data_IF_228531671394
#
_entry.id   IF_228531671394
#
_cell.length_a   1.000
_cell.length_b   1.000
_cell.length_c   1.000
_cell.angle_alpha   90.00
_cell.angle_beta   90.00
_cell.angle_gamma   90.00
#
_symmetry.space_group_name_H-M   'P 1'
#
loop_
_entity.id
_entity.type
_entity.pdbx_description
1 polymer ?
#
# COMPACT_ATOMS: atom_id res chain seq x y z
N UNK A 1 -17.35 8.70 -38.71
CA UNK A 1 -16.05 8.41 -39.53
C UNK A 1 -15.18 7.62 -38.53
N UNK A 2 -15.33 6.38 -38.79
CA UNK A 2 -14.11 5.77 -38.10
C UNK A 2 -12.48 6.59 -37.67
N UNK A 3 -12.37 6.41 -36.57
CA UNK A 3 -11.06 6.56 -35.86
C UNK A 3 -10.55 5.51 -35.92
N UNK A 4 -9.10 5.19 -37.18
CA UNK A 4 -8.00 4.33 -37.17
C UNK A 4 -7.18 4.20 -35.10
N UNK A 5 -7.49 3.16 -34.74
CA UNK A 5 -7.11 2.57 -33.87
C UNK A 5 -5.33 2.10 -34.08
N UNK A 6 -4.44 2.98 -33.88
CA UNK A 6 -3.13 2.63 -33.90
C UNK A 6 -2.85 1.12 -33.99
N UNK A 7 -2.61 -0.12 -34.46
CA UNK A 7 -2.40 -1.49 -34.17
C UNK A 7 -0.35 -1.05 -33.80
N UNK A 8 -0.18 -1.45 -32.66
CA UNK A 8 0.78 -1.67 -31.81
C UNK A 8 2.02 -2.76 -32.71
N UNK A 9 2.38 -3.14 -33.47
CA UNK A 9 3.30 -4.36 -32.87
C UNK A 9 4.70 -4.01 -32.47
N UNK A 10 4.44 -5.43 -31.55
CA UNK A 10 5.93 -5.48 -30.79
C UNK A 10 7.10 -6.41 -32.05
N UNK A 11 8.05 -5.89 -31.95
CA UNK A 11 9.22 -6.93 -32.23
C UNK A 11 10.04 -8.33 -31.84
N UNK A 12 9.85 -8.96 -32.00
CA UNK A 12 10.69 -10.36 -31.33
C UNK A 12 12.21 -10.08 -31.12
N UNK A 13 12.40 -10.35 -30.39
CA UNK A 13 14.11 -10.53 -30.18
C UNK A 13 14.69 -11.83 -31.14
N UNK A 14 15.54 -11.68 -31.65
CA UNK A 14 16.03 -12.67 -32.14
C UNK A 14 17.18 -13.24 -31.69
N UNK A 15 17.42 -14.92 -31.35
CA UNK A 15 17.88 -15.59 -30.57
C UNK A 15 17.24 -16.11 -29.56
N UNK A 16 16.56 -16.26 -28.77
CA UNK A 16 16.86 -17.28 -27.79
C UNK A 16 15.48 -18.73 -27.80
N UNK A 17 15.69 -19.72 -27.60
CA UNK A 17 15.32 -20.57 -27.69
C UNK A 17 13.55 -20.91 -26.89
N UNK A 18 12.53 -19.90 -26.25
CA UNK A 18 11.99 -19.99 -25.38
C UNK A 18 10.82 -19.07 -25.90
N UNK A 19 9.38 -19.58 -26.43
CA UNK A 19 8.73 -18.81 -27.38
C UNK A 19 7.98 -17.79 -26.27
N UNK A 20 8.28 -16.57 -27.73
CA UNK A 20 8.16 -15.19 -26.42
C UNK A 20 6.56 -15.16 -26.83
N UNK A 21 6.79 -14.93 -25.52
CA UNK A 21 4.85 -14.46 -25.17
C UNK A 21 4.28 -13.78 -25.94
N UNK A 22 2.86 -13.92 -26.32
CA UNK A 22 2.35 -13.21 -26.95
C UNK A 22 1.66 -11.93 -26.71
N UNK A 23 2.74 -10.92 -26.13
CA UNK A 23 2.07 -9.37 -25.53
C UNK A 23 1.39 -9.21 -26.43
N UNK A 24 1.13 -9.34 -27.24
CA UNK A 24 0.11 -8.29 -28.31
C UNK A 24 -1.11 -8.58 -27.39
N UNK A 25 -1.18 -10.12 -27.77
CA UNK A 25 -2.51 -10.64 -27.32
C UNK A 25 -3.27 -10.71 -26.04
N UNK A 26 -1.93 -10.75 -24.93
CA UNK A 26 -2.10 -10.41 -23.17
C UNK A 26 -2.10 -8.72 -23.16
N UNK A 27 -2.06 -7.83 -24.05
CA UNK A 27 -1.69 -6.34 -23.62
C UNK A 27 -4.01 -6.06 -24.34
N UNK A 28 -4.18 -7.02 -24.76
CA UNK A 28 -5.26 -6.29 -25.86
C UNK A 28 -6.23 -7.28 -24.75
N UNK A 29 -5.81 -8.24 -23.66
CA UNK A 29 -6.74 -8.61 -22.91
C UNK A 29 -7.20 -7.70 -21.61
N UNK A 30 -6.56 -6.70 -21.42
CA UNK A 30 -6.34 -5.98 -20.26
C UNK A 30 -6.63 -4.14 -20.98
N UNK A 31 -6.46 -3.93 -22.20
CA UNK A 31 -6.61 -3.08 -22.91
C UNK A 31 -7.88 -2.07 -22.15
N UNK A 32 -8.79 -2.76 -21.65
CA UNK A 32 -10.42 -2.28 -21.10
C UNK A 32 -10.19 -1.68 -20.15
N UNK A 33 -8.79 -1.86 -19.38
CA UNK A 33 -8.85 -1.79 -18.01
C UNK A 33 -8.46 -0.10 -17.90
N UNK A 34 -8.09 0.27 -19.27
CA UNK A 34 -7.69 1.63 -19.09
C UNK A 34 -8.64 2.46 -20.09
N UNK A 35 -8.52 4.07 -19.26
CA UNK A 35 -9.34 4.85 -20.75
C UNK A 35 -8.72 5.12 -21.52
N UNK A 36 -9.10 5.52 -22.93
CA UNK A 36 -9.14 5.76 -24.08
C UNK A 36 -7.59 7.02 -24.28
N UNK A 37 -7.44 7.73 -23.54
CA UNK A 37 -6.53 8.96 -23.53
C UNK A 37 -5.14 8.12 -22.74
N UNK A 38 -5.32 7.60 -21.56
CA UNK A 38 -4.15 6.88 -21.25
C UNK A 38 -3.71 5.48 -21.98
N UNK A 39 -4.42 4.64 -22.53
CA UNK A 39 -4.09 3.30 -23.41
C UNK A 39 -2.80 3.57 -24.20
N UNK A 40 -1.96 4.19 -24.39
CA UNK A 40 -1.09 4.96 -25.46
C UNK A 40 0.18 4.31 -24.63
N UNK A 41 -0.25 4.87 -23.05
CA UNK A 41 0.83 5.56 -22.12
C UNK A 41 0.95 3.95 -21.41
N UNK A 42 0.13 3.60 -20.95
CA UNK A 42 -0.29 1.97 -20.44
C UNK A 42 0.25 1.09 -21.49
N UNK A 43 0.27 1.19 -22.60
CA UNK A 43 0.88 -0.03 -23.51
C UNK A 43 2.78 0.31 -23.06
N UNK A 44 3.04 1.69 -23.48
CA UNK A 44 4.49 1.54 -23.06
C UNK A 44 5.30 1.20 -21.68
N UNK A 45 4.18 1.18 -20.99
CA UNK A 45 4.61 1.14 -19.29
C UNK A 45 4.61 -0.45 -19.26
N UNK A 46 3.43 -1.25 -19.74
CA UNK A 46 3.60 -2.66 -20.05
C UNK A 46 4.49 -3.33 -21.02
N UNK A 47 5.11 -2.95 -21.96
CA UNK A 47 6.26 -2.85 -22.82
C UNK A 47 7.46 -2.89 -21.91
N UNK A 48 7.77 -2.09 -21.65
CA UNK A 48 9.36 -1.86 -20.71
C UNK A 48 8.92 -2.90 -19.55
N UNK A 49 8.27 -3.23 -18.72
CA UNK A 49 7.94 -4.13 -17.97
C UNK A 49 8.30 -5.24 -18.00
N UNK A 50 7.46 -5.83 -19.33
CA UNK A 50 7.70 -7.14 -19.82
C UNK A 50 8.69 -7.29 -20.89
N UNK A 51 9.56 -6.44 -21.60
CA UNK A 51 10.71 -6.59 -22.48
C UNK A 51 11.35 -5.18 -22.15
N UNK A 52 12.14 -5.43 -21.20
CA UNK A 52 13.20 -4.23 -20.91
C UNK A 52 14.34 -4.14 -21.67
N UNK A 53 14.72 -3.34 -22.15
CA UNK A 53 16.13 -3.09 -22.52
C UNK A 53 17.04 -3.05 -21.76
N UNK A 54 18.51 -3.86 -22.57
CA UNK A 54 19.33 -4.16 -21.39
C UNK A 54 19.88 -3.00 -20.40
N UNK A 55 19.48 -1.83 -20.85
CA UNK A 55 19.89 -0.52 -19.86
C UNK A 55 18.82 -0.24 -18.47
N UNK A 56 17.59 -1.00 -18.93
CA UNK A 56 16.64 -0.72 -18.04
C UNK A 56 16.90 -1.53 -16.93
N UNK A 57 16.64 -0.79 -15.65
CA UNK A 57 17.23 -1.30 -14.33
C UNK A 57 15.73 -1.79 -13.65
N UNK A 58 16.02 -2.59 -12.58
CA UNK A 58 14.65 -3.33 -11.82
C UNK A 58 13.80 -2.60 -11.49
N UNK A 59 14.57 -1.19 -10.90
CA UNK A 59 13.57 -0.23 -9.97
C UNK A 59 13.04 0.58 -11.65
N UNK A 60 13.35 0.96 -12.54
CA UNK A 60 12.72 1.72 -13.95
C UNK A 60 11.66 0.45 -14.13
N UNK A 61 12.09 -0.89 -13.85
CA UNK A 61 10.64 -1.71 -14.35
C UNK A 61 9.48 -1.81 -13.26
N UNK A 62 9.82 -1.70 -12.22
CA UNK A 62 8.78 -1.73 -10.86
C UNK A 62 8.35 -0.37 -11.20
N UNK A 63 9.00 0.92 -11.39
CA UNK A 63 8.29 2.21 -11.55
C UNK A 63 6.96 2.14 -13.17
N UNK A 64 7.36 1.05 -14.06
CA UNK A 64 6.79 1.22 -14.92
C UNK A 64 5.36 0.14 -14.48
N UNK A 65 5.70 -0.66 -14.09
CA UNK A 65 4.45 -1.97 -13.26
C UNK A 65 3.59 -0.76 -12.41
N UNK A 66 4.10 0.40 -12.03
CA UNK A 66 3.34 0.75 -10.79
C UNK A 66 2.42 1.79 -11.03
N UNK A 67 2.98 2.37 -12.37
CA UNK A 67 2.53 3.54 -13.41
C UNK A 67 1.45 2.75 -13.70
N UNK A 68 1.49 1.39 -14.77
CA UNK A 68 0.31 1.06 -15.68
C UNK A 68 -0.47 -0.08 -14.42
N UNK A 69 -0.61 0.30 -12.81
CA UNK A 69 -1.15 -0.46 -11.98
C UNK A 69 -2.24 1.24 -11.87
N UNK A 70 -1.68 2.33 -11.86
CA UNK A 70 -1.81 3.89 -11.49
C UNK A 70 -3.06 3.98 -12.71
N UNK A 71 -2.56 3.51 -13.73
CA UNK A 71 -3.61 4.15 -14.86
C UNK A 71 -4.78 3.01 -14.86
N UNK A 72 -4.85 2.11 -14.76
CA UNK A 72 -5.81 1.31 -14.45
C UNK A 72 -7.14 1.64 -13.65
N UNK A 73 -8.22 1.35 -14.14
CA UNK A 73 -9.48 1.66 -13.77
C UNK A 73 -9.39 1.67 -12.47
N UNK A 74 -10.29 2.29 -11.11
CA UNK A 74 -10.37 1.90 -10.00
C UNK A 74 -10.47 0.31 -9.37
N UNK A 75 -11.54 0.12 -10.02
CA UNK A 75 -11.94 -1.50 -9.62
C UNK A 75 -10.96 -2.96 -10.37
N UNK A 76 -9.52 -2.55 -11.41
CA UNK A 76 -8.91 -3.38 -11.80
C UNK A 76 -7.29 -2.89 -11.26
N UNK A 77 -7.20 -2.34 -10.13
CA UNK A 77 -5.70 -1.86 -9.62
C UNK A 77 -5.69 -2.91 -8.96
N UNK A 78 -6.21 -3.83 -8.22
CA UNK A 78 -6.10 -4.95 -7.20
C UNK A 78 -5.50 -6.18 -8.14
N UNK A 79 -5.89 -6.10 -9.32
CA UNK A 79 -5.11 -6.80 -10.67
C UNK A 79 -3.80 -7.12 -10.17
N UNK A 80 -3.08 -5.59 -9.91
CA UNK A 80 -1.77 -5.51 -9.95
C UNK A 80 -1.39 -5.78 -8.58
N UNK A 81 -0.92 -6.92 -8.33
CA UNK A 81 0.26 -7.13 -6.91
C UNK A 81 1.35 -7.03 -7.21
N UNK A 82 1.81 -6.99 -5.78
CA UNK A 82 3.29 -7.08 -5.63
C UNK A 82 4.10 -7.19 -4.37
N UNK A 83 4.83 -8.99 -4.31
CA UNK A 83 4.92 -9.34 -3.15
C UNK A 83 6.45 -9.34 -3.28
N UNK A 84 6.79 -8.92 -2.10
CA UNK A 84 8.16 -9.08 -1.50
C UNK A 84 8.58 -9.71 -0.95
N UNK A 85 9.53 -10.75 -1.40
CA UNK A 85 10.48 -11.91 -0.66
C UNK A 85 11.70 -11.41 0.52
N UNK A 86 11.07 -11.52 2.02
CA UNK A 86 11.57 -11.13 2.75
C UNK A 86 13.19 -12.13 2.97
N UNK A 87 14.29 -11.52 3.17
CA UNK A 87 15.58 -12.06 2.68
C UNK A 87 16.39 -11.87 1.88
N UNK A 88 15.49 -12.01 0.25
CA UNK A 88 16.66 -12.47 -0.81
C UNK A 88 16.43 -10.66 -1.68
N UNK A 89 15.49 -9.77 -0.97
CA UNK A 89 15.59 -8.36 -1.80
C UNK A 89 14.58 -8.77 -2.95
N UNK A 90 14.12 -10.23 -3.40
CA UNK A 90 12.83 -10.01 -4.88
C UNK A 90 11.70 -9.52 -4.62
N UNK A 91 11.73 -8.84 -5.50
CA UNK A 91 10.26 -8.19 -5.40
C UNK A 91 9.09 -8.91 -7.00
N UNK A 92 8.29 -9.67 -6.49
CA UNK A 92 7.42 -10.77 -7.69
C UNK A 92 6.12 -9.83 -8.08
N UNK A 93 6.07 -9.23 -9.25
CA UNK A 93 4.90 -8.17 -9.48
C UNK A 93 3.82 -9.46 -10.72
N UNK A 94 2.50 -9.23 -10.55
CA UNK A 94 2.11 -10.40 -10.93
C UNK A 94 0.97 -9.41 -11.65
N UNK A 95 0.28 -9.80 -12.27
CA UNK A 95 -1.28 -9.03 -13.26
C UNK A 95 -2.40 -10.45 -13.53
N UNK A 96 -3.17 -10.00 -12.73
CA UNK A 96 -4.19 -11.15 -12.77
C UNK A 96 -5.35 -10.84 -13.70
N UNK A 97 -5.61 -11.28 -14.37
CA UNK A 97 -6.65 -11.31 -15.50
C UNK A 97 -7.65 -12.33 -15.06
N UNK A 98 -8.34 -12.52 -14.65
CA UNK A 98 -9.71 -13.63 -14.66
C UNK A 98 -10.15 -14.86 -15.21
N UNK A 99 -9.70 -14.71 -16.66
CA UNK A 99 -10.10 -15.40 -17.68
C UNK A 99 -8.46 -16.20 -17.73
N UNK A 100 -7.81 -16.77 -17.15
CA UNK A 100 -6.95 -17.52 -16.89
C UNK A 100 -5.12 -16.28 -16.58
N UNK A 101 -4.92 -17.10 -15.62
CA UNK A 101 -4.02 -16.19 -15.43
C UNK A 101 -2.46 -16.23 -16.50
N UNK A 102 -2.81 -15.48 -17.40
CA UNK A 102 -1.45 -15.92 -18.61
C UNK A 102 -0.28 -15.16 -18.65
N UNK A 103 -0.31 -14.30 -17.66
CA UNK A 103 0.67 -13.38 -17.20
C UNK A 103 1.27 -14.03 -16.29
N UNK A 104 2.95 -14.37 -17.14
CA UNK A 104 4.47 -14.90 -16.15
C UNK A 104 4.12 -13.79 -14.95
N UNK A 105 4.76 -13.84 -13.90
CA UNK A 105 4.99 -12.79 -12.95
C UNK A 105 6.99 -12.65 -13.51
N UNK A 106 6.83 -11.38 -13.02
CA UNK A 106 8.36 -10.90 -13.14
C UNK A 106 8.96 -10.97 -12.11
N UNK A 107 9.94 -11.41 -11.71
CA UNK A 107 11.11 -11.10 -10.32
C UNK A 107 11.18 -9.84 -10.60
N UNK A 108 11.85 -9.21 -9.86
CA UNK A 108 12.94 -7.69 -9.86
C UNK A 108 13.48 -8.39 -8.68
N UNK A 109 14.98 -7.94 -8.65
CA UNK A 109 16.53 -7.29 -7.56
C UNK A 109 16.26 -6.49 -7.19
N UNK A 110 15.31 -6.21 -5.99
CA UNK A 110 15.85 -4.48 -5.63
C UNK A 110 16.21 -4.22 -4.30
N UNK A 111 16.77 -3.75 -3.85
CA UNK A 111 17.41 -3.26 -2.68
C UNK A 111 16.24 -2.50 -1.94
N UNK A 112 16.43 -2.77 -0.49
CA UNK A 112 15.29 -2.58 0.51
C UNK A 112 14.89 -0.55 -0.13
N UNK A 113 16.09 0.13 0.22
CA UNK A 113 15.67 1.70 -0.38
C UNK A 113 15.34 1.76 -1.44
N UNK A 114 15.66 0.78 -2.69
CA UNK A 114 14.82 0.95 -3.85
C UNK A 114 13.45 0.86 -3.93
N UNK A 115 13.29 -0.37 -3.20
CA UNK A 115 11.75 -0.59 -3.31
C UNK A 115 10.76 0.03 -2.60
N UNK A 116 11.60 0.95 -1.43
CA UNK A 116 11.01 2.00 -0.42
C UNK A 116 11.06 3.42 -1.38
N UNK A 117 11.52 3.74 -2.06
CA UNK A 117 11.98 5.18 -3.17
C UNK A 117 10.93 4.86 -4.03
N UNK A 118 10.86 3.26 -4.74
CA UNK A 118 10.29 3.34 -5.83
C UNK A 118 8.69 3.49 -5.70
N UNK A 119 7.98 2.74 -4.61
CA UNK A 119 6.41 2.47 -4.11
C UNK A 119 6.30 4.17 -3.57
N UNK A 120 7.10 4.94 -3.02
CA UNK A 120 7.04 6.27 -2.60
C UNK A 120 6.64 7.43 -4.29
N UNK A 121 7.04 7.11 -4.92
CA UNK A 121 7.11 7.85 -5.89
C UNK A 121 6.22 8.40 -6.98
N UNK A 122 5.20 7.17 -6.87
CA UNK A 122 4.14 6.98 -7.87
C UNK A 122 2.76 8.68 -6.78
N UNK A 123 3.24 8.62 -5.54
CA UNK A 123 2.22 9.79 -5.07
C UNK A 123 2.68 11.09 -5.42
N UNK A 124 3.16 11.36 -6.71
CA UNK A 124 4.01 12.69 -6.69
C UNK A 124 3.79 13.27 -8.54
N UNK A 125 2.97 12.43 -8.95
CA UNK A 125 2.94 12.38 -10.86
C UNK A 125 1.46 13.56 -11.01
N UNK A 126 0.93 14.37 -10.26
CA UNK A 126 0.18 15.29 -10.35
C UNK A 126 0.56 16.81 -9.95
N UNK A 127 1.44 17.07 -10.41
CA UNK A 127 1.59 17.86 -10.61
C UNK A 127 2.78 18.96 -11.42
N UNK A 128 1.74 18.99 -12.83
CA UNK A 128 1.65 19.95 -13.97
C UNK A 128 1.49 20.57 -14.57
N UNK A 129 0.08 21.52 -14.19
CA UNK A 129 -0.12 22.50 -14.53
C UNK A 129 1.17 23.75 -14.60
N UNK A 130 1.15 24.45 -15.79
CA UNK A 130 1.43 25.93 -16.24
C UNK A 130 0.87 26.95 -15.94
N UNK A 131 0.65 28.21 -15.25
CA UNK A 131 0.25 29.07 -15.75
C UNK A 131 2.05 30.31 -16.43
N UNK A 132 1.76 30.50 -17.28
CA UNK A 132 2.34 31.70 -17.80
C UNK A 132 1.74 32.89 -17.45
N UNK A 133 3.17 34.18 -17.29
CA UNK A 133 3.29 35.40 -16.85
C UNK A 133 2.41 36.32 -16.74
N UNK A 134 2.84 37.66 -16.14
CA UNK A 134 2.94 38.46 -16.31
C UNK A 134 3.46 39.59 -14.57
N UNK A 135 4.51 40.05 -14.49
CA UNK A 135 4.41 41.08 -13.68
C UNK A 135 3.92 41.81 -12.34
N UNK A 136 4.34 42.46 -12.02
CA UNK A 136 5.00 43.37 -10.93
C UNK A 136 5.75 43.40 -9.79
N UNK A 137 6.89 44.20 -9.61
CA UNK A 137 7.01 44.24 -8.25
C UNK A 137 6.92 45.38 -6.82
N UNK A 138 6.91 45.11 -5.56
CA UNK A 138 7.16 45.86 -5.07
C UNK A 138 6.48 45.91 -3.17
N UNK A 139 6.96 45.42 -2.04
CA UNK A 139 7.74 45.89 -1.24
C UNK A 139 8.14 44.89 -0.08
N UNK A 140 9.01 45.06 0.11
CA UNK A 140 10.16 44.29 1.23
C UNK A 140 9.28 44.19 2.89
N UNK A 141 9.41 43.39 3.62
CA UNK A 141 9.81 43.58 4.87
C UNK A 141 10.13 41.89 4.82
N UNK A 142 12.00 42.31 5.01
CA UNK A 142 11.87 40.88 5.93
C UNK A 142 12.08 41.11 7.38
N UNK A 143 12.25 40.61 8.35
CA UNK A 143 12.88 39.05 8.50
C UNK A 143 11.93 38.11 9.34
N UNK A 144 11.69 36.77 9.72
CA UNK A 144 13.11 36.42 9.56
C UNK A 144 13.54 34.42 9.69
N UNK A 145 14.19 34.38 9.04
CA UNK A 145 14.66 33.14 8.97
C UNK A 145 15.01 32.06 10.17
N UNK A 146 14.24 30.84 10.18
CA UNK A 146 14.66 29.94 11.00
C UNK A 146 13.85 28.20 10.50
N UNK A 147 14.12 27.92 9.69
CA UNK A 147 13.89 26.66 9.13
C UNK A 147 13.77 25.74 10.32
N UNK A 148 12.81 25.39 10.69
CA UNK A 148 12.74 24.45 11.74
C UNK A 148 11.73 23.47 10.90
N UNK A 149 12.72 22.68 11.05
CA UNK A 149 12.00 20.94 10.80
C UNK A 149 10.88 21.19 10.41
N UNK A 150 9.66 20.54 9.25
CA UNK A 150 8.50 20.30 8.86
C UNK A 150 8.08 18.80 9.67
N UNK A 151 7.84 19.09 10.89
CA UNK A 151 7.97 17.47 11.46
C UNK A 151 6.88 18.42 12.09
N UNK A 152 5.59 17.20 11.80
CA UNK A 152 4.15 17.83 12.08
C UNK A 152 3.95 17.32 13.41
N UNK A 153 2.82 17.70 13.76
CA UNK A 153 2.77 17.61 15.61
C UNK A 153 2.31 16.22 15.79
N UNK A 154 2.63 15.66 16.97
CA UNK A 154 2.10 14.63 17.77
C UNK A 154 0.71 14.72 17.50
N UNK A 155 0.46 13.20 17.10
CA UNK A 155 -1.34 13.17 17.39
C UNK A 155 -1.82 12.97 18.83
N UNK A 156 -3.04 13.81 18.91
CA UNK A 156 -3.91 13.89 19.80
C UNK A 156 -4.97 12.78 20.13
N UNK A 157 -5.41 12.28 21.24
CA UNK A 157 -6.59 11.49 21.52
C UNK A 157 -7.93 12.11 20.96
N UNK A 158 -8.07 13.62 20.73
CA UNK A 158 -9.04 13.97 19.87
C UNK A 158 -9.04 13.68 18.56
N UNK A 159 -7.68 13.74 18.32
CA UNK A 159 -7.44 13.47 16.40
C UNK A 159 -7.51 12.19 16.11
N UNK A 160 -7.44 11.12 17.12
CA UNK A 160 -7.26 9.63 16.92
C UNK A 160 -9.33 9.33 17.06
N UNK A 161 -9.62 10.07 17.70
CA UNK A 161 -11.07 10.21 17.74
C UNK A 161 -11.66 10.39 16.88
N UNK A 162 -11.39 11.94 16.27
CA UNK A 162 -11.90 12.24 15.22
C UNK A 162 -12.31 11.46 14.12
N UNK A 163 -11.16 10.97 13.88
CA UNK A 163 -10.31 9.84 12.47
C UNK A 163 -11.55 8.77 13.08
N UNK A 164 -11.37 8.06 14.11
CA UNK A 164 -12.57 6.94 14.33
C UNK A 164 -13.89 7.50 13.46
N UNK A 165 -14.38 8.77 13.84
CA UNK A 165 -15.81 8.74 13.94
C UNK A 165 -16.60 9.01 12.66
N UNK A 166 -15.39 9.10 11.43
CA UNK A 166 -16.00 9.62 10.17
C UNK A 166 -16.29 8.73 9.29
N UNK A 167 -17.83 8.62 9.32
CA UNK A 167 -18.37 7.43 7.98
C UNK A 167 -17.16 7.35 7.22
N UNK A 168 -17.27 6.15 6.77
CA UNK A 168 -16.68 5.21 5.60
C UNK A 168 -16.38 6.74 4.24
N UNK A 169 -17.31 7.18 3.95
CA UNK A 169 -17.39 8.53 2.89
C UNK A 169 -16.28 8.98 3.28
N UNK A 170 -16.63 10.10 4.15
CA UNK A 170 -15.99 11.29 4.77
C UNK A 170 -14.39 11.25 4.97
N UNK A 171 -14.48 9.54 5.08
CA UNK A 171 -13.00 8.86 4.98
C UNK A 171 -12.38 8.84 3.68
N UNK A 172 -13.27 8.47 2.26
CA UNK A 172 -12.90 8.26 1.24
C UNK A 172 -12.67 9.82 0.82
N UNK A 173 -13.71 10.99 1.18
CA UNK A 173 -14.08 12.24 0.55
C UNK A 173 -12.27 13.22 1.30
N UNK A 174 -11.69 12.44 2.61
CA UNK A 174 -10.72 12.55 2.68
C UNK A 174 -9.50 12.41 2.53
N UNK A 175 -9.44 11.52 1.09
CA UNK A 175 -8.47 10.62 0.69
C UNK A 175 -7.85 9.76 1.49
N UNK A 176 -8.21 9.55 2.35
CA UNK A 176 -7.82 8.45 3.43
C UNK A 176 -6.78 9.15 4.79
N UNK A 177 -6.31 8.33 5.40
CA UNK A 177 -6.20 9.07 6.84
C UNK A 177 -4.85 10.17 6.56
N UNK A 178 -3.93 9.44 5.52
CA UNK A 178 -2.70 10.13 5.62
C UNK A 178 -2.29 11.54 4.44
N UNK A 179 -3.52 11.75 3.92
CA UNK A 179 -4.16 13.05 3.52
C UNK A 179 -4.60 14.05 4.64
N UNK A 180 -5.42 13.35 5.77
CA UNK A 180 -6.36 13.90 6.54
C UNK A 180 -5.25 14.32 8.01
N UNK A 181 -4.26 13.56 7.62
CA UNK A 181 -3.09 13.90 8.87
C UNK A 181 -2.37 15.29 8.47
N UNK A 182 -2.30 15.02 7.15
CA UNK A 182 -1.35 16.43 6.08
C UNK A 182 -2.31 17.80 6.34
N UNK A 183 -3.34 17.60 6.20
CA UNK A 183 -4.23 19.22 6.36
C UNK A 183 -4.51 19.15 7.63
N UNK A 184 -4.54 18.77 8.80
CA UNK A 184 -3.97 18.64 10.25
C UNK A 184 -2.36 18.88 10.76
N UNK A 185 -1.58 18.97 9.58
CA UNK A 185 -0.86 19.24 9.84
C UNK A 185 -0.04 18.39 11.37
N UNK A 186 -0.54 16.94 11.46
CA UNK A 186 0.21 15.78 11.88
C UNK A 186 1.17 15.16 11.80
N UNK A 187 1.72 14.79 12.15
CA UNK A 187 3.40 13.80 11.58
C UNK A 187 2.58 12.62 11.72
N UNK A 188 3.15 11.83 10.02
CA UNK A 188 2.86 11.10 9.01
C UNK A 188 3.24 9.89 10.28
N UNK A 189 4.51 10.07 10.67
CA UNK A 189 5.56 8.65 11.34
C UNK A 189 4.21 8.21 12.51
N UNK A 190 3.80 9.65 13.28
CA UNK A 190 2.76 9.48 14.28
C UNK A 190 1.72 8.85 13.91
N UNK A 191 0.88 9.25 13.25
CA UNK A 191 -0.51 9.20 12.76
C UNK A 191 -0.55 7.79 12.37
N UNK A 192 0.52 6.88 11.34
CA UNK A 192 0.27 5.91 10.89
C UNK A 192 0.47 4.92 12.32
N UNK A 193 0.70 5.26 12.99
CA UNK A 193 1.02 4.21 14.82
C UNK A 193 -0.63 4.18 14.80
N UNK A 194 -1.81 4.77 14.76
CA UNK A 194 -2.57 4.75 15.37
C UNK A 194 -4.18 4.83 14.19
N UNK A 195 -4.03 5.16 12.94
CA UNK A 195 -5.05 5.37 12.02
C UNK A 195 -4.60 4.17 10.93
N UNK A 196 -6.02 3.97 10.34
CA UNK A 196 -5.87 3.34 9.34
C UNK A 196 -6.78 3.80 7.93
N UNK A 197 -6.91 3.51 7.01
CA UNK A 197 -8.03 4.13 6.08
C UNK A 197 -9.51 3.67 6.17
N UNK A 198 -9.54 2.88 7.20
CA UNK A 198 -10.78 2.15 7.35
C UNK A 198 -10.97 2.61 8.98
N UNK A 199 -10.40 3.11 9.45
CA UNK A 199 -10.76 3.47 11.36
C UNK A 199 -9.22 2.96 11.88
N UNK A 200 -9.33 2.92 12.74
CA UNK A 200 -7.64 2.81 13.92
C UNK A 200 -6.97 1.24 13.41
N UNK A 201 -5.96 1.55 13.81
CA UNK A 201 -4.77 0.61 14.56
C UNK A 201 -5.26 -0.20 15.51
N UNK A 202 -4.86 -1.03 16.27
CA UNK A 202 -4.88 -1.87 17.41
C UNK A 202 -4.30 -0.84 18.44
N UNK A 203 -3.55 -0.12 18.01
CA UNK A 203 -3.05 0.75 19.47
C UNK A 203 -3.81 1.99 19.08
N UNK A 204 -4.15 2.07 18.32
CA UNK A 204 -5.33 3.73 18.23
C UNK A 204 -6.48 3.09 19.05
N UNK A 205 -7.30 2.09 19.00
CA UNK A 205 -8.08 1.64 19.69
C UNK A 205 -7.60 1.97 21.09
N UNK A 206 -6.40 1.22 21.76
CA UNK A 206 -6.24 0.89 22.92
C UNK A 206 -5.52 3.10 23.51
N UNK A 207 -5.58 3.69 22.69
CA UNK A 207 -5.21 4.42 23.06
C UNK A 207 -6.30 5.47 23.62
N UNK A 208 -7.45 5.11 22.92
CA UNK A 208 -8.56 5.98 23.15
C UNK A 208 -9.50 4.80 23.96
N UNK A 209 -8.77 4.05 24.46
CA UNK A 209 -9.39 3.18 26.34
C UNK A 209 -9.09 4.44 26.87
N UNK A 210 -10.70 4.17 28.00
CA UNK A 210 -10.31 4.95 29.53
C UNK A 210 -9.49 4.06 29.86
N UNK A 211 -8.52 5.42 30.44
CA UNK A 211 -7.44 4.84 31.97
C UNK A 211 -7.68 3.17 33.08
N UNK A 212 -9.01 3.25 33.03
CA UNK A 212 -9.57 1.84 33.95
C UNK A 212 -9.95 0.90 32.81
N UNK A 213 -9.85 0.93 31.78
CA UNK A 213 -10.07 -0.06 30.77
C UNK A 213 -9.24 -0.49 29.79
N UNK A 214 -7.93 -0.27 30.25
CA UNK A 214 -6.33 -0.33 29.56
C UNK A 214 -6.75 -1.79 30.25
N UNK A 215 -6.75 -3.06 29.21
CA UNK A 215 -7.14 -4.56 29.68
C UNK A 215 -5.58 -4.87 29.85
N UNK A 216 -5.72 -6.39 31.16
CA UNK A 216 -4.63 -6.58 31.59
C UNK A 216 -3.91 -7.21 30.40
N UNK A 217 -2.77 -7.30 30.85
CA UNK A 217 -1.23 -8.27 29.99
C UNK A 217 -2.26 -9.17 30.05
N UNK A 218 -1.28 -9.91 28.72
CA UNK A 218 -2.03 -11.43 28.29
C UNK A 218 -1.07 -12.76 29.25
N UNK A 219 -1.64 -13.36 29.67
CA UNK A 219 -0.49 -14.21 30.52
C UNK A 219 -0.76 -15.99 29.79
N UNK A 220 0.56 -16.26 30.20
CA UNK A 220 1.13 -17.50 29.39
C UNK A 220 -0.19 -18.71 29.50
N UNK A 221 -0.77 -19.02 30.31
CA UNK A 221 -2.47 -19.77 30.03
C UNK A 221 -3.40 -19.07 28.72
N UNK A 222 -3.55 -17.52 28.65
CA UNK A 222 -4.25 -17.02 27.65
C UNK A 222 -3.76 -17.20 26.47
N UNK A 223 -2.45 -17.42 26.19
CA UNK A 223 -1.82 -17.70 24.85
C UNK A 223 -1.52 -18.96 24.70
N UNK A 224 -1.91 -19.86 25.31
CA UNK A 224 -1.97 -21.06 25.10
C UNK A 224 -3.24 -21.93 24.74
N UNK A 225 -4.02 -20.93 25.67
CA UNK A 225 -5.52 -21.21 24.98
C UNK A 225 -5.98 -20.88 24.00
N UNK A 226 -5.65 -19.52 23.23
CA UNK A 226 -5.60 -19.02 21.83
C UNK A 226 -5.05 -20.09 21.05
N UNK A 227 -3.35 -20.84 21.84
CA UNK A 227 -3.26 -21.60 20.52
C UNK A 227 -4.05 -22.81 20.67
N UNK A 228 -4.41 -23.31 21.28
CA UNK A 228 -5.04 -24.73 21.83
C UNK A 228 -6.70 -24.71 20.98
N UNK A 229 -6.84 -23.27 20.88
CA UNK A 229 -8.32 -23.34 20.14
C UNK A 229 -8.66 -23.79 18.97
N UNK A 230 -9.48 -24.45 18.39
CA UNK A 230 -9.57 -25.18 17.10
C UNK A 230 -9.96 -24.33 16.26
N UNK A 231 -9.45 -23.68 14.96
CA UNK A 231 -9.36 -22.93 13.93
C UNK A 231 -11.15 -22.37 13.50
N UNK A 232 -11.71 -23.50 13.41
CA UNK A 232 -13.37 -23.00 13.60
C UNK A 232 -13.85 -21.88 14.65
N UNK A 233 -13.34 -22.31 16.23
CA UNK A 233 -13.81 -21.39 17.17
C UNK A 233 -13.27 -20.60 16.71
N UNK A 234 -11.68 -19.81 16.26
CA UNK A 234 -11.15 -18.93 16.22
C UNK A 234 -11.47 -17.70 15.25
N UNK A 235 -12.64 -18.87 13.83
CA UNK A 235 -13.17 -18.33 13.48
C UNK A 235 -14.56 -17.63 13.92
N UNK A 236 -15.34 -18.33 14.60
CA UNK A 236 -16.56 -17.89 15.34
C UNK A 236 -16.50 -16.65 16.17
N UNK A 237 -14.96 -16.72 16.75
CA UNK A 237 -14.50 -15.37 17.50
C UNK A 237 -14.45 -14.08 17.07
N UNK A 238 -14.76 -14.22 15.53
CA UNK A 238 -14.40 -13.13 14.50
C UNK A 238 -13.10 -12.44 14.94
N UNK A 239 -11.64 -12.65 15.49
CA UNK A 239 -10.80 -12.13 15.45
C UNK A 239 -9.79 -12.22 16.61
N UNK A 240 -8.36 -12.90 16.97
CA UNK A 240 -8.09 -12.66 18.02
C UNK A 240 -8.66 -11.29 19.02
N UNK A 241 -8.10 -10.50 18.47
CA UNK A 241 -8.74 -8.80 19.13
C UNK A 241 -10.17 -9.12 19.89
N UNK A 242 -11.23 -8.97 19.29
CA UNK A 242 -12.56 -9.92 19.60
C UNK A 242 -12.76 -10.63 20.84
N UNK A 243 -11.26 -11.76 20.76
CA UNK A 243 -11.46 -12.80 21.59
C UNK A 243 -10.74 -12.17 22.91
N UNK A 244 -9.53 -11.23 22.86
CA UNK A 244 -8.92 -10.49 23.79
C UNK A 244 -9.63 -9.72 24.73
N UNK A 245 -10.52 -8.94 23.58
CA UNK A 245 -11.22 -7.74 24.45
C UNK A 245 -12.56 -8.51 25.25
N UNK A 246 -13.09 -9.26 24.59
CA UNK A 246 -14.34 -10.33 25.32
C UNK A 246 -13.75 -10.61 26.82
N UNK A 247 -12.13 -10.79 27.16
CA UNK A 247 -11.67 -11.19 28.34
C UNK A 247 -10.92 -9.97 28.84
N UNK A 248 -11.12 -8.63 28.31
CA UNK A 248 -10.27 -7.43 29.22
C UNK A 248 -8.78 -7.76 28.77
N UNK A 249 -8.21 -8.18 28.02
CA UNK A 249 -6.81 -8.38 27.77
C UNK A 249 -6.44 -7.02 27.04
N UNK A 250 -4.95 -6.76 27.39
CA UNK A 250 -4.91 -5.59 26.32
C UNK A 250 -4.25 -5.80 24.86
N UNK A 251 -5.35 -5.60 24.05
CA UNK A 251 -4.83 -5.46 22.79
C UNK A 251 -3.77 -5.48 22.14
N UNK A 252 -2.63 -4.32 22.84
CA UNK A 252 -1.53 -4.78 22.68
C UNK A 252 -0.28 -5.11 23.10
N UNK A 253 -0.66 -5.46 23.88
CA UNK A 253 -0.15 -6.95 24.36
C UNK A 253 -0.28 -8.67 24.34
N UNK A 254 -1.45 -8.77 24.11
CA UNK A 254 -2.01 -9.77 23.13
C UNK A 254 -1.56 -9.43 21.80
N UNK A 255 -1.35 -8.72 21.02
CA UNK A 255 -0.86 -8.74 20.06
C UNK A 255 0.65 -9.02 19.76
N UNK A 256 1.46 -8.80 20.22
CA UNK A 256 2.94 -9.12 20.23
C UNK A 256 2.92 -10.82 19.94
N UNK A 257 1.78 -11.85 20.86
CA UNK A 257 2.06 -13.20 21.30
C UNK A 257 0.86 -13.74 19.73
N UNK A 258 -0.30 -13.33 19.57
CA UNK A 258 -1.34 -13.85 18.68
C UNK A 258 -1.97 -13.53 17.56
N UNK A 259 -1.88 -13.93 16.81
CA UNK A 259 -2.75 -13.98 15.52
C UNK A 259 -4.04 -14.67 14.82
N UNK A 260 -4.64 -14.12 13.80
CA UNK A 260 -5.91 -15.02 13.83
C UNK A 260 -5.86 -16.73 13.76
N UNK A 261 -4.78 -17.10 13.03
CA UNK A 261 -4.73 -18.80 13.03
C UNK A 261 -3.82 -19.74 13.83
N UNK A 262 -3.02 -18.47 14.73
CA UNK A 262 -2.43 -19.31 15.76
C UNK A 262 -1.49 -17.90 16.80
N UNK A 263 -0.10 -18.23 16.82
CA UNK A 263 0.81 -17.16 17.42
C UNK A 263 1.42 -16.88 16.26
N UNK A 264 1.89 -15.48 17.20
CA UNK A 264 3.59 -15.28 16.67
C UNK A 264 5.06 -15.84 17.09
N UNK A 265 5.54 -15.58 16.46
CA UNK A 265 7.05 -16.04 16.83
C UNK A 265 7.48 -15.66 17.62
N UNK A 266 6.78 -14.86 18.51
CA UNK A 266 7.21 -14.06 19.74
C UNK A 266 6.40 -15.21 20.74
N UNK A 267 5.00 -15.39 20.68
CA UNK A 267 4.21 -16.08 21.34
C UNK A 267 4.58 -17.42 21.42
N UNK A 268 5.19 -18.21 20.01
CA UNK A 268 5.97 -19.59 20.51
C UNK A 268 6.78 -19.27 21.47
N UNK A 269 7.73 -18.62 21.36
CA UNK A 269 9.01 -18.55 22.01
C UNK A 269 8.38 -18.21 23.77
N UNK A 270 7.58 -17.53 23.80
CA UNK A 270 7.01 -17.48 25.27
C UNK A 270 6.62 -18.46 26.11
N UNK A 271 6.10 -19.35 25.40
CA UNK A 271 5.87 -20.70 25.70
C UNK A 271 6.57 -21.80 25.63
N UNK A 272 7.82 -21.76 25.26
CA UNK A 272 8.81 -22.43 25.45
C UNK A 272 9.20 -22.56 27.22
N UNK A 273 9.45 -23.80 27.38
CA UNK A 273 9.85 -23.85 28.97
C UNK A 273 11.05 -23.76 28.89
#
# INVERSE_FOLDING_TARGET
MRGTGAVIHFRPPTDSSMPSPDLSGRWNSIRDWFSLPVQDEAAQCFRVFYQPDEVTSPSNRLKNFLKLKALASPGRQDNFTTERILGTGETICMIASGKNSDFPPVTLHLSDQEWHMTQSQEETADCTVLPLSADNPAATTAEESAGASRKGSRITNTQIQAWRDLSPEEKREAGGWKTWAQSQRISISGAKQYLTNTGLTSRGVERLQPPGEKGFSITNRQIQAWRDLPQDAKLEAGSWIKWVQAQGISIASAGNFLTNTGLTSRGVERLQP
#
